data_IF_623594952188
#
_entry.id   IF_623594952188
#
_cell.length_a   1.000
_cell.length_b   1.000
_cell.length_c   1.000
_cell.angle_alpha   90.00
_cell.angle_beta   90.00
_cell.angle_gamma   90.00
#
_symmetry.space_group_name_H-M   'P 1'
#
loop_
_entity.id
_entity.type
_entity.pdbx_description
1 polymer ?
#
# COMPACT_ATOMS: atom_id res chain seq x y z
N UNK A 1 20.48 14.34 11.08
CA UNK A 1 20.39 13.56 12.36
C UNK A 1 18.78 12.80 12.04
N UNK A 2 18.61 11.77 11.38
CA UNK A 2 17.31 11.15 11.00
C UNK A 2 15.93 11.42 11.48
N UNK A 3 15.02 11.58 10.83
CA UNK A 3 13.74 11.78 11.73
C UNK A 3 12.75 10.84 11.11
N UNK A 4 11.73 10.43 11.62
CA UNK A 4 11.02 9.75 11.34
C UNK A 4 10.20 10.16 10.41
N UNK A 5 10.01 9.99 8.83
CA UNK A 5 9.37 10.36 7.71
C UNK A 5 7.93 9.93 8.32
N UNK A 6 7.19 9.22 9.04
CA UNK A 6 6.16 9.20 9.37
C UNK A 6 5.25 10.46 10.66
N UNK A 7 6.03 10.60 11.67
CA UNK A 7 5.50 10.86 12.70
C UNK A 7 6.43 12.30 13.28
N UNK A 8 7.51 12.62 12.54
CA UNK A 8 8.37 13.22 12.26
C UNK A 8 9.00 13.44 13.67
N UNK A 9 9.27 12.52 14.88
CA UNK A 9 10.07 12.02 16.11
C UNK A 9 11.43 12.15 15.39
N UNK A 10 12.24 12.50 15.76
CA UNK A 10 13.88 12.21 16.44
C UNK A 10 14.10 10.81 16.20
N UNK A 11 15.08 10.12 15.22
CA UNK A 11 15.56 8.69 15.21
C UNK A 11 17.19 8.62 15.74
N UNK A 12 17.33 7.87 16.66
CA UNK A 12 19.10 7.22 16.91
C UNK A 12 18.97 6.50 15.76
N UNK A 13 20.20 6.88 15.43
CA UNK A 13 21.00 5.80 14.31
C UNK A 13 20.90 4.28 14.71
N UNK A 14 20.67 4.07 15.51
CA UNK A 14 20.71 2.36 16.14
C UNK A 14 18.92 1.48 15.93
N UNK A 15 18.03 2.92 15.58
CA UNK A 15 17.23 2.50 15.70
C UNK A 15 15.93 2.86 14.44
N UNK A 16 17.05 2.89 13.35
CA UNK A 16 16.20 3.66 12.12
C UNK A 16 15.33 2.00 11.35
N UNK A 17 14.19 2.02 11.12
CA UNK A 17 13.63 1.08 10.10
C UNK A 17 13.22 1.46 8.81
N UNK A 18 13.62 0.75 8.14
CA UNK A 18 13.23 1.23 6.51
C UNK A 18 12.06 0.62 6.43
N UNK A 19 10.83 1.16 5.66
CA UNK A 19 9.48 0.70 5.13
C UNK A 19 8.88 1.58 3.81
N UNK A 20 8.21 0.75 3.11
CA UNK A 20 7.95 1.61 1.71
C UNK A 20 6.73 2.40 2.25
N UNK A 21 6.58 3.47 2.00
CA UNK A 21 5.45 4.09 2.26
C UNK A 21 5.02 5.25 0.82
N UNK A 22 3.81 5.55 1.02
CA UNK A 22 3.08 6.42 0.11
C UNK A 22 3.56 7.77 -0.02
N UNK A 23 3.89 7.88 -1.03
CA UNK A 23 5.04 9.41 -0.49
C UNK A 23 3.96 10.45 -1.65
N UNK A 24 2.88 9.96 -2.65
CA UNK A 24 2.41 11.20 -3.37
C UNK A 24 1.28 10.20 -4.19
N UNK A 25 0.87 11.22 -5.33
CA UNK A 25 0.12 10.68 -6.25
C UNK A 25 0.27 11.64 -7.57
N UNK A 26 0.33 10.90 -8.81
CA UNK A 26 0.72 11.59 -9.88
C UNK A 26 -0.52 11.39 -10.90
N UNK A 27 -0.97 12.81 -11.55
CA UNK A 27 -2.25 12.75 -12.50
C UNK A 27 -1.74 13.28 -13.29
N UNK A 28 -2.10 12.37 -14.97
CA UNK A 28 -1.66 12.72 -15.78
C UNK A 28 -2.36 12.78 -16.76
N UNK A 29 -2.48 13.90 -17.93
CA UNK A 29 -3.46 13.80 -18.85
C UNK A 29 -2.76 14.04 -20.36
N UNK A 30 -3.00 12.35 -21.12
CA UNK A 30 -2.20 12.63 -22.48
C UNK A 30 -3.09 13.34 -23.81
N UNK A 31 -2.85 14.04 -24.53
CA UNK A 31 -3.53 14.33 -25.41
C UNK A 31 -3.02 14.19 -26.77
N UNK A 32 -3.11 13.29 -27.40
CA UNK A 32 -2.92 12.61 -28.49
C UNK A 32 -4.78 12.90 -29.25
N UNK A 33 -4.24 11.50 -30.34
CA UNK A 33 -5.86 11.30 -31.28
C UNK A 33 -6.93 11.34 -30.20
N UNK A 34 -6.94 10.68 -29.15
CA UNK A 34 -7.84 10.57 -28.00
C UNK A 34 -7.73 11.13 -26.57
N UNK A 35 -7.70 11.54 -25.91
CA UNK A 35 -7.63 12.30 -24.91
C UNK A 35 -7.61 11.23 -23.96
N UNK A 36 -6.64 10.51 -22.80
CA UNK A 36 -6.40 10.09 -21.93
C UNK A 36 -6.15 10.79 -20.66
N UNK A 37 -6.77 9.76 -19.25
CA UNK A 37 -6.14 10.20 -18.25
C UNK A 37 -5.54 9.04 -17.10
N UNK A 38 -4.13 9.68 -16.90
CA UNK A 38 -3.25 8.26 -16.05
C UNK A 38 -3.07 8.73 -14.67
N UNK A 39 -3.38 7.54 -14.20
CA UNK A 39 -3.04 8.34 -12.28
C UNK A 39 -1.89 7.01 -11.78
N UNK A 40 -1.19 7.54 -11.12
CA UNK A 40 -0.26 6.20 -10.48
C UNK A 40 0.49 7.52 -8.92
N UNK A 41 0.40 5.77 -8.14
CA UNK A 41 0.76 6.31 -6.93
C UNK A 41 1.94 5.90 -6.95
N UNK A 42 2.79 6.75 -5.91
CA UNK A 42 4.43 6.96 -5.67
C UNK A 42 4.63 6.24 -4.43
N UNK A 43 5.16 5.01 -3.80
CA UNK A 43 5.69 4.57 -3.24
C UNK A 43 7.65 4.50 -2.95
N UNK A 44 7.79 5.08 -1.63
CA UNK A 44 9.60 5.40 -1.58
C UNK A 44 9.47 4.59 -0.64
N UNK A 45 10.72 3.98 -0.26
CA UNK A 45 11.71 3.59 1.07
C UNK A 45 11.62 4.91 2.04
N UNK A 46 11.56 4.68 3.24
CA UNK A 46 11.48 5.82 3.93
C UNK A 46 11.95 5.48 5.14
N UNK A 47 12.71 6.16 6.08
CA UNK A 47 13.23 6.13 7.43
C UNK A 47 12.36 6.41 8.64
N UNK A 48 12.06 5.50 9.38
CA UNK A 48 10.72 5.25 10.28
C UNK A 48 11.45 4.77 11.61
N UNK A 49 10.28 5.60 12.64
CA UNK A 49 11.03 4.65 13.92
C UNK A 49 9.97 3.31 14.20
N UNK A 50 10.52 2.51 15.25
CA UNK A 50 10.13 1.01 15.73
C UNK A 50 8.29 1.09 15.95
N UNK A 51 8.01 2.05 16.37
CA UNK A 51 6.57 2.60 16.93
C UNK A 51 5.61 2.29 15.17
N UNK A 52 6.62 3.23 14.07
CA UNK A 52 5.64 3.53 13.13
C UNK A 52 5.92 2.63 12.17
N UNK A 53 6.66 1.25 12.41
CA UNK A 53 7.39 0.28 11.33
C UNK A 53 6.23 -0.54 11.96
N UNK A 54 6.06 -0.87 13.02
CA UNK A 54 4.76 -1.90 13.67
C UNK A 54 3.46 -1.15 12.62
N UNK A 55 2.87 -0.07 13.32
CA UNK A 55 2.01 0.12 12.50
C UNK A 55 1.75 0.30 10.82
N UNK A 56 2.55 0.23 10.10
CA UNK A 56 2.76 -0.13 8.89
C UNK A 56 2.60 -1.63 8.43
N UNK A 57 3.37 -1.99 9.16
CA UNK A 57 3.55 -3.76 8.92
C UNK A 57 2.23 -4.41 8.79
N UNK A 58 1.27 -3.90 10.37
CA UNK A 58 0.06 -4.42 10.83
C UNK A 58 -0.96 -3.75 9.77
N UNK A 59 -0.79 -2.78 9.06
CA UNK A 59 -2.17 -2.03 8.28
C UNK A 59 -1.52 -2.91 6.73
N UNK A 60 -0.41 -3.69 6.42
CA UNK A 60 0.41 -4.42 5.49
C UNK A 60 -0.73 -5.43 5.21
N UNK A 61 -0.11 -6.19 6.15
CA UNK A 61 -1.11 -7.70 6.75
C UNK A 61 -2.20 -7.74 6.21
N UNK A 62 -3.19 -6.81 7.31
CA UNK A 62 -4.72 -6.64 7.22
C UNK A 62 -4.78 -6.60 5.36
N UNK A 63 -4.52 -5.27 5.15
CA UNK A 63 -4.96 -5.65 3.29
C UNK A 63 -4.38 -7.15 2.71
N UNK A 64 -3.79 -7.62 3.14
CA UNK A 64 -3.53 -9.16 2.47
C UNK A 64 -4.34 -9.59 2.81
N UNK A 65 -4.98 -9.97 4.31
CA UNK A 65 -5.92 -11.17 4.69
C UNK A 65 -7.02 -10.49 4.06
N UNK A 66 -7.45 -8.84 3.99
CA UNK A 66 -8.66 -8.82 3.01
C UNK A 66 -8.62 -9.03 2.04
N UNK A 67 -7.55 -8.85 1.16
CA UNK A 67 -7.43 -9.47 -0.54
C UNK A 67 -7.94 -10.79 -0.28
N UNK A 68 -7.25 -11.67 0.39
CA UNK A 68 -7.51 -13.24 0.30
C UNK A 68 -8.97 -13.33 0.42
N UNK A 69 -9.47 -12.65 1.59
CA UNK A 69 -10.95 -12.92 1.94
C UNK A 69 -11.69 -13.06 0.83
N UNK A 70 -11.49 -11.58 -0.09
CA UNK A 70 -12.12 -11.29 -1.39
C UNK A 70 -12.13 -12.40 -2.51
N UNK A 71 -10.69 -13.16 -2.58
CA UNK A 71 -10.35 -13.98 -3.91
C UNK A 71 -11.12 -15.34 -2.90
N UNK A 72 -11.33 -15.73 -1.83
CA UNK A 72 -11.63 -17.00 -1.48
C UNK A 72 -13.44 -16.70 -1.65
N UNK A 73 -14.04 -15.58 -1.14
CA UNK A 73 -15.36 -15.61 -1.54
C UNK A 73 -15.79 -15.47 -2.97
N UNK A 74 -15.25 -14.85 -4.04
CA UNK A 74 -15.43 -14.97 -5.20
C UNK A 74 -15.35 -16.72 -5.54
N UNK A 75 -14.09 -17.37 -5.62
CA UNK A 75 -14.11 -18.86 -5.71
C UNK A 75 -15.29 -19.68 -5.00
N UNK A 76 -15.95 -19.39 -3.93
CA UNK A 76 -17.24 -19.97 -3.27
C UNK A 76 -18.23 -19.62 -4.06
N UNK A 77 -18.61 -18.81 -4.82
CA UNK A 77 -19.55 -18.16 -6.27
C UNK A 77 -19.32 -19.06 -7.23
N UNK A 78 -18.31 -18.84 -7.96
CA UNK A 78 -17.86 -19.86 -8.54
C UNK A 78 -18.36 -21.16 -8.51
N UNK A 79 -17.82 -22.02 -7.69
CA UNK A 79 -18.13 -23.20 -7.41
C UNK A 79 -19.99 -23.18 -7.58
N UNK A 80 -20.30 -22.41 -6.80
CA UNK A 80 -21.86 -22.45 -6.49
C UNK A 80 -22.30 -22.48 -7.41
N UNK A 81 -21.91 -21.23 -8.70
CA UNK A 81 -22.89 -21.08 -9.91
C UNK A 81 -22.48 -22.68 -10.72
N UNK A 82 -21.49 -23.12 -10.68
CA UNK A 82 -21.29 -24.54 -11.45
C UNK A 82 -22.01 -25.59 -11.05
N UNK A 83 -22.28 -25.65 -9.73
CA UNK A 83 -23.20 -26.41 -9.05
C UNK A 83 -24.73 -26.51 -9.43
N UNK A 84 -24.99 -25.09 -9.37
CA UNK A 84 -26.35 -24.83 -9.88
C UNK A 84 -26.77 -24.72 -10.86
N UNK A 85 -25.76 -25.17 -12.21
CA UNK A 85 -26.32 -25.23 -13.48
C UNK A 85 -25.44 -26.09 -14.27
#
# INVERSE_FOLDING_TARGET
>A
MPNCSNCGKYIQPTEVYRRQMYVGKTNRVNYGKRVTFGNSNHYRMQNVCAKCARELDQEYERSKSVKGCIVLVILIIIVLYFILN
#
